data_IF_601201217447
#
_entry.id   IF_601201217447
#
_cell.length_a   1.000
_cell.length_b   1.000
_cell.length_c   1.000
_cell.angle_alpha   90.00
_cell.angle_beta   90.00
_cell.angle_gamma   90.00
#
_symmetry.space_group_name_H-M   'P 1'
#
loop_
_entity.id
_entity.type
_entity.pdbx_description
1 polymer ?
#
# COMPACT_ATOMS: atom_id res chain seq x y z
N UNK A 1 -64.25 15.27 -8.61
CA UNK A 1 -62.91 16.00 -8.88
C UNK A 1 -62.75 16.90 -7.76
N UNK A 2 -61.21 17.24 -6.95
CA UNK A 2 -60.19 17.44 -7.15
C UNK A 2 -59.32 16.06 -7.00
N UNK A 3 -58.81 15.92 -7.36
CA UNK A 3 -57.19 16.25 -8.13
C UNK A 3 -56.08 16.82 -7.08
N UNK A 4 -55.41 16.04 -6.59
CA UNK A 4 -54.45 15.80 -5.03
C UNK A 4 -53.75 14.97 -5.09
N UNK A 5 -53.17 14.19 -6.15
CA UNK A 5 -52.36 12.65 -5.24
C UNK A 5 -51.43 12.82 -6.64
N UNK A 6 -51.17 13.89 -7.74
CA UNK A 6 -49.90 13.69 -8.17
C UNK A 6 -48.84 14.60 -8.14
N UNK A 7 -49.02 15.85 -7.30
CA UNK A 7 -47.95 16.23 -6.99
C UNK A 7 -46.75 15.61 -5.38
N UNK A 8 -47.52 15.17 -4.38
CA UNK A 8 -46.86 14.45 -3.10
C UNK A 8 -45.88 13.06 -4.20
N UNK A 9 -46.16 12.49 -4.75
CA UNK A 9 -45.18 11.68 -5.97
C UNK A 9 -44.46 11.62 -6.39
N UNK A 10 -44.17 13.02 -6.77
CA UNK A 10 -43.20 13.69 -7.81
C UNK A 10 -42.30 14.72 -6.41
N UNK A 11 -42.63 14.71 -5.66
CA UNK A 11 -42.41 15.20 -4.24
C UNK A 11 -40.79 14.30 -3.62
N UNK A 12 -41.41 13.02 -3.52
CA UNK A 12 -40.30 11.93 -3.20
C UNK A 12 -39.66 11.82 -3.98
N UNK A 13 -39.62 11.71 -5.56
CA UNK A 13 -38.68 11.75 -6.32
C UNK A 13 -37.76 12.38 -6.45
N UNK A 14 -37.56 13.82 -5.93
CA UNK A 14 -36.43 14.81 -5.75
C UNK A 14 -35.79 14.39 -4.29
N UNK A 15 -36.24 13.97 -3.72
CA UNK A 15 -36.06 13.87 -2.22
C UNK A 15 -34.54 12.86 -2.15
N UNK A 16 -34.07 11.86 -3.46
CA UNK A 16 -33.34 11.09 -3.23
C UNK A 16 -32.44 11.49 -4.65
N UNK A 17 -32.19 12.64 -5.15
CA UNK A 17 -31.46 13.03 -5.74
C UNK A 17 -30.22 13.59 -5.12
N UNK A 18 -30.30 14.61 -3.75
CA UNK A 18 -29.18 15.18 -2.83
C UNK A 18 -28.80 14.45 -2.00
N UNK A 19 -28.37 13.21 -1.89
CA UNK A 19 -27.39 12.42 -1.40
C UNK A 19 -25.98 12.31 -2.28
N UNK A 20 -25.21 12.73 -1.78
CA UNK A 20 -24.03 12.48 -2.97
C UNK A 20 -23.36 11.41 -2.25
N UNK A 21 -23.54 10.21 -2.65
CA UNK A 21 -23.27 8.46 -1.81
C UNK A 21 -23.62 7.66 -2.30
N UNK A 22 -24.76 7.27 -2.73
CA UNK A 22 -25.68 5.71 -2.89
C UNK A 22 -26.72 6.18 -4.44
N UNK A 23 -26.08 6.34 -5.96
CA UNK A 23 -27.00 5.45 -6.49
C UNK A 23 -25.77 5.80 -7.98
N UNK A 24 -26.40 4.72 -8.88
CA UNK A 24 -25.45 4.48 -9.94
C UNK A 24 -24.15 4.28 -10.33
N UNK A 25 -24.16 2.89 -9.77
CA UNK A 25 -22.64 2.26 -10.16
C UNK A 25 -23.24 1.10 -10.89
N UNK A 26 -22.65 0.61 -12.01
CA UNK A 26 -22.71 -0.73 -12.85
C UNK A 26 -22.53 -2.30 -11.85
N UNK A 27 -22.93 -1.60 -11.27
CA UNK A 27 -23.13 -3.07 -10.04
C UNK A 27 -24.65 -2.84 -9.62
N UNK A 28 -25.35 -2.07 -9.57
CA UNK A 28 -26.91 -2.26 -8.81
C UNK A 28 -27.44 -3.52 -8.49
N UNK A 29 -27.72 -3.21 -7.05
CA UNK A 29 -28.83 -4.20 -6.59
C UNK A 29 -29.49 -5.07 -7.61
N UNK A 30 -29.73 -6.28 -8.36
CA UNK A 30 -30.47 -7.08 -9.06
C UNK A 30 -31.30 -6.33 -10.33
N UNK A 31 -31.74 -4.97 -10.51
CA UNK A 31 -32.89 -4.74 -11.00
C UNK A 31 -32.44 -3.57 -12.03
N UNK A 32 -31.73 -3.24 -12.60
CA UNK A 32 -31.97 -2.52 -14.04
C UNK A 32 -30.90 -2.40 -14.89
N UNK A 33 -31.53 -2.57 -16.33
CA UNK A 33 -31.07 -2.97 -17.72
C UNK A 33 -29.62 -2.97 -17.98
N UNK A 34 -28.65 -3.77 -17.37
CA UNK A 34 -27.69 -4.44 -18.21
C UNK A 34 -27.57 -5.99 -17.80
N UNK A 35 -26.36 -6.17 -19.23
CA UNK A 35 -26.54 -8.25 -19.67
C UNK A 35 -25.70 -7.89 -18.02
N UNK A 36 -26.26 -9.05 -17.77
CA UNK A 36 -25.27 -9.78 -16.67
C UNK A 36 -24.98 -11.21 -16.83
N UNK A 37 -23.81 -11.74 -16.70
CA UNK A 37 -23.62 -13.43 -16.81
C UNK A 37 -22.67 -13.87 -15.51
N UNK A 38 -22.38 -14.54 -15.07
CA UNK A 38 -21.85 -15.60 -13.93
C UNK A 38 -20.55 -16.61 -15.27
N UNK A 39 -20.01 -16.16 -14.29
CA UNK A 39 -18.64 -17.51 -14.82
C UNK A 39 -18.52 -18.53 -13.76
N UNK A 40 -18.13 -19.51 -14.12
CA UNK A 40 -17.97 -20.59 -12.89
C UNK A 40 -16.68 -20.94 -13.36
N UNK A 41 -15.77 -20.84 -11.99
CA UNK A 41 -14.25 -21.51 -12.52
C UNK A 41 -14.20 -22.49 -11.45
N UNK A 42 -13.46 -23.63 -11.54
CA UNK A 42 -13.04 -24.79 -10.98
C UNK A 42 -11.11 -24.30 -10.37
N UNK A 43 -11.18 -23.16 -10.04
CA UNK A 43 -9.75 -22.73 -9.09
C UNK A 43 -10.63 -21.92 -7.84
N UNK A 44 -9.73 -22.24 -7.09
CA UNK A 44 -9.72 -21.57 -5.75
C UNK A 44 -8.49 -20.69 -6.01
N UNK A 45 -9.06 -18.83 -5.62
CA UNK A 45 -8.44 -18.29 -5.57
C UNK A 45 -7.26 -17.99 -3.52
N UNK A 46 -7.96 -18.94 -3.01
CA UNK A 46 -7.20 -19.05 -1.50
C UNK A 46 -5.80 -19.95 -2.13
N UNK A 47 -5.27 -20.06 -1.62
CA UNK A 47 -3.52 -20.56 -1.15
C UNK A 47 -2.51 -20.42 -1.99
N UNK A 48 -2.51 -18.60 -2.27
CA UNK A 48 -1.11 -18.54 -2.59
C UNK A 48 -1.30 -18.73 -4.39
N UNK A 49 -1.99 -18.92 -5.91
CA UNK A 49 -2.44 -19.62 -6.79
C UNK A 49 -1.43 -18.61 -7.69
N UNK A 50 -0.99 -18.72 -8.59
CA UNK A 50 -0.53 -17.81 -9.75
C UNK A 50 -1.14 -18.33 -11.14
N UNK A 51 -1.63 -17.00 -11.43
CA UNK A 51 -2.80 -17.55 -12.61
C UNK A 51 -2.24 -17.16 -13.85
N UNK A 52 -2.92 -17.37 -14.97
CA UNK A 52 -1.99 -16.79 -16.70
C UNK A 52 -3.36 -15.57 -16.75
N UNK A 53 -2.17 -14.22 -17.20
CA UNK A 53 -2.75 -13.30 -17.56
C UNK A 53 -2.96 -13.26 -18.81
N UNK A 54 -4.64 -12.43 -19.23
CA UNK A 54 -4.86 -12.16 -20.67
C UNK A 54 -2.78 -11.76 -21.83
N UNK A 55 -2.30 -11.42 -20.93
CA UNK A 55 -1.02 -10.97 -21.79
C UNK A 55 0.07 -12.37 -21.72
N UNK A 56 -0.62 -13.28 -21.08
CA UNK A 56 0.36 -14.57 -21.17
C UNK A 56 1.57 -14.05 -19.52
N UNK A 57 1.23 -13.29 -18.92
CA UNK A 57 2.29 -13.37 -17.79
C UNK A 57 1.71 -13.74 -16.54
N UNK A 58 2.07 -13.79 -15.32
CA UNK A 58 1.62 -14.80 -14.28
C UNK A 58 0.87 -13.40 -13.42
N UNK A 59 -0.13 -13.61 -12.84
CA UNK A 59 -0.86 -12.94 -11.50
C UNK A 59 -0.94 -13.82 -10.17
N UNK A 60 -0.26 -13.26 -9.25
CA UNK A 60 -0.51 -13.86 -7.87
C UNK A 60 -1.82 -13.26 -7.08
N UNK A 61 -2.82 -14.33 -6.79
CA UNK A 61 -4.42 -15.14 -6.69
C UNK A 61 -3.96 -13.73 -5.38
N UNK A 62 -3.22 -13.76 -4.32
CA UNK A 62 -2.88 -13.66 -2.98
C UNK A 62 -2.91 -12.02 -2.80
N UNK A 63 -3.34 -11.48 -3.91
CA UNK A 63 -3.15 -9.86 -3.97
C UNK A 63 -4.46 -9.48 -3.54
N UNK A 64 -3.84 -7.88 -3.05
CA UNK A 64 -5.74 -6.84 -2.78
C UNK A 64 -6.01 -6.84 -3.94
N UNK A 65 -7.67 -6.68 -3.86
CA UNK A 65 -8.39 -7.22 -5.18
C UNK A 65 -8.40 -6.37 -6.08
N UNK A 66 -7.99 -5.05 -5.49
CA UNK A 66 -7.44 -3.92 -6.16
C UNK A 66 -6.19 -3.35 -6.16
N UNK A 67 -5.05 -3.84 -7.73
CA UNK A 67 -3.90 -2.96 -7.66
C UNK A 67 -3.62 -1.46 -8.33
N UNK A 68 -3.04 -0.92 -7.46
CA UNK A 68 -2.60 0.47 -8.04
C UNK A 68 -1.08 0.48 -9.09
N UNK A 69 -1.86 0.82 -10.22
CA UNK A 69 -0.16 0.72 -11.32
C UNK A 69 0.29 2.22 -10.80
N UNK A 70 1.50 2.13 -10.88
CA UNK A 70 1.96 3.17 -10.53
C UNK A 70 3.14 3.54 -11.61
N UNK A 71 3.23 4.53 -12.14
CA UNK A 71 4.20 4.89 -13.02
C UNK A 71 4.25 6.24 -13.28
N UNK A 72 3.93 6.50 -15.18
CA UNK A 72 3.69 8.08 -15.20
C UNK A 72 2.69 8.68 -14.41
N UNK A 73 1.55 7.65 -14.51
CA UNK A 73 0.30 8.02 -13.17
C UNK A 73 -0.34 7.00 -12.44
N UNK A 74 -0.76 7.25 -11.00
CA UNK A 74 -1.54 5.91 -10.54
C UNK A 74 -2.55 6.08 -11.23
N UNK A 75 -3.24 4.96 -11.14
CA UNK A 75 -4.30 4.24 -11.86
C UNK A 75 -5.06 2.77 -11.47
N UNK A 76 -6.09 2.97 -10.96
CA UNK A 76 -6.67 1.54 -10.11
C UNK A 76 -7.41 0.33 -10.80
N UNK A 77 -6.63 -0.75 -11.26
CA UNK A 77 -7.12 -1.85 -11.99
C UNK A 77 -7.59 -3.11 -11.04
N UNK A 78 -8.57 -3.77 -11.00
CA UNK A 78 -9.32 -5.17 -11.00
C UNK A 78 -8.05 -6.38 -11.35
N UNK A 79 -7.23 -6.80 -10.75
CA UNK A 79 -6.08 -7.82 -11.16
C UNK A 79 -7.01 -9.13 -11.66
N UNK A 80 -8.04 -8.96 -11.67
CA UNK A 80 -8.72 -10.36 -11.75
C UNK A 80 -9.76 -10.19 -13.18
N UNK A 81 -9.41 -8.95 -13.36
CA UNK A 81 -9.73 -8.51 -15.09
C UNK A 81 -8.86 -8.28 -15.90
N UNK A 82 -7.44 -8.51 -15.51
CA UNK A 82 -6.46 -9.32 -15.95
C UNK A 82 -6.15 -10.95 -16.61
N UNK A 83 -6.93 -11.23 -15.82
CA UNK A 83 -6.67 -12.71 -15.92
C UNK A 83 -7.54 -13.55 -16.72
N UNK A 84 -6.83 -14.56 -17.69
CA UNK A 84 -7.37 -15.33 -18.95
C UNK A 84 -8.17 -16.31 -18.32
N UNK A 85 -9.52 -16.12 -17.73
CA UNK A 85 -10.08 -16.83 -17.05
C UNK A 85 -10.92 -18.18 -17.66
N UNK A 86 -10.86 -18.28 -19.45
CA UNK A 86 -11.24 -19.36 -19.92
C UNK A 86 -10.35 -20.36 -19.88
N UNK A 87 -9.19 -20.68 -19.44
CA UNK A 87 -8.27 -21.71 -18.51
C UNK A 87 -8.65 -22.17 -17.83
N UNK A 88 -9.71 -21.80 -16.42
CA UNK A 88 -10.11 -22.35 -15.26
C UNK A 88 -11.61 -22.48 -15.48
N UNK A 89 -12.20 -22.34 -16.40
CA UNK A 89 -13.67 -21.88 -16.95
C UNK A 89 -14.53 -24.20 -16.49
N UNK A 90 -15.06 -23.63 -15.34
CA UNK A 90 -15.64 -25.07 -15.03
C UNK A 90 -16.27 -25.80 -16.26
N UNK A 91 -16.54 -27.05 -16.36
CA UNK A 91 -17.64 -28.16 -17.18
C UNK A 91 -18.85 -26.86 -17.58
N UNK A 92 -18.98 -26.74 -19.05
CA UNK A 92 -20.45 -26.37 -19.52
C UNK A 92 -21.77 -27.15 -18.55
N UNK A 93 -22.60 -25.72 -18.22
CA UNK A 93 -23.77 -26.27 -17.27
C UNK A 93 -23.44 -26.13 -15.72
N UNK A 94 -22.54 -26.13 -15.24
CA UNK A 94 -22.11 -26.10 -14.15
C UNK A 94 -22.87 -25.01 -13.51
N UNK A 95 -23.01 -24.78 -11.99
CA UNK A 95 -23.57 -23.94 -11.85
C UNK A 95 -23.34 -22.58 -10.57
N UNK A 96 -22.05 -24.18 -9.92
CA UNK A 96 -21.23 -23.33 -8.50
C UNK A 96 -19.60 -24.46 -9.22
N UNK A 97 -18.79 -23.11 -8.58
CA UNK A 97 -17.05 -24.04 -8.64
C UNK A 97 -16.64 -23.20 -7.49
N UNK A 98 -14.94 -23.44 -7.45
CA UNK A 98 -14.64 -22.37 -6.29
C UNK A 98 -14.63 -20.96 -6.47
N UNK A 99 -14.55 -20.58 -7.55
CA UNK A 99 -14.91 -19.11 -7.54
C UNK A 99 -16.27 -18.94 -8.79
N UNK A 100 -16.74 -17.85 -8.54
CA UNK A 100 -17.87 -16.79 -9.38
C UNK A 100 -17.85 -15.76 -9.50
N UNK A 101 -17.15 -15.41 -10.76
CA UNK A 101 -17.13 -14.16 -11.27
C UNK A 101 -18.20 -13.64 -11.67
N UNK A 102 -19.04 -12.60 -11.42
CA UNK A 102 -20.01 -11.27 -11.69
C UNK A 102 -19.43 -10.49 -12.44
N UNK A 103 -20.08 -10.51 -13.89
CA UNK A 103 -19.73 -9.66 -14.96
C UNK A 103 -20.67 -9.21 -15.21
N UNK A 104 -20.39 -7.57 -15.73
CA UNK A 104 -21.70 -6.37 -16.24
C UNK A 104 -21.12 -5.85 -17.32
N UNK A 105 -21.39 -6.24 -18.30
CA UNK A 105 -21.51 -4.87 -20.08
C UNK A 105 -22.36 -3.69 -19.68
N UNK A 106 -21.36 -2.83 -19.62
CA UNK A 106 -21.90 -1.99 -20.22
C UNK A 106 -22.33 -0.80 -21.59
N UNK A 107 -23.02 -0.53 -21.76
CA UNK A 107 -23.68 -0.34 -23.11
C UNK A 107 -22.94 -0.09 -24.28
N UNK A 108 -21.56 0.35 -23.91
CA UNK A 108 -20.51 0.43 -24.93
C UNK A 108 -19.99 -0.80 -24.77
N UNK A 109 -20.84 -2.26 -24.64
CA UNK A 109 -19.77 -3.56 -24.90
C UNK A 109 -18.88 -3.65 -24.14
N UNK A 110 -18.25 -2.93 -23.67
CA UNK A 110 -17.37 -2.98 -22.11
C UNK A 110 -17.58 -3.92 -20.89
N UNK A 111 -17.02 -4.77 -20.58
CA UNK A 111 -17.20 -5.79 -19.36
C UNK A 111 -16.61 -5.54 -17.75
N UNK A 112 -17.60 -4.82 -17.01
CA UNK A 112 -17.02 -4.93 -15.48
C UNK A 112 -17.05 -6.06 -14.71
N UNK A 113 -16.03 -6.22 -14.10
CA UNK A 113 -16.25 -6.86 -13.01
C UNK A 113 -17.03 -6.47 -11.33
N UNK A 114 -18.13 -6.90 -11.34
CA UNK A 114 -18.98 -6.40 -10.51
C UNK A 114 -18.62 -7.42 -8.77
N UNK A 115 -17.98 -8.62 -9.11
CA UNK A 115 -18.32 -9.00 -7.89
C UNK A 115 -17.20 -10.54 -8.17
N UNK A 116 -16.69 -10.81 -6.87
CA UNK A 116 -15.77 -12.72 -7.06
C UNK A 116 -16.57 -13.03 -5.99
N UNK A 117 -17.38 -14.25 -6.26
CA UNK A 117 -17.75 -15.18 -4.43
C UNK A 117 -16.79 -16.61 -4.77
N UNK A 118 -16.44 -16.49 -3.54
CA UNK A 118 -15.21 -17.96 -3.42
C UNK A 118 -16.02 -18.94 -2.69
N UNK A 119 -15.74 -20.62 -2.76
CA UNK A 119 -16.78 -21.13 -1.87
C UNK A 119 -15.52 -22.45 -1.86
N UNK A 120 -15.52 -22.67 -0.69
CA UNK A 120 -14.61 -24.13 0.14
C UNK A 120 -15.57 -25.14 -0.41
N UNK A 121 -14.11 -25.94 -0.84
CA UNK A 121 -14.50 -27.07 -1.55
C UNK A 121 -15.51 -28.18 -0.98
N UNK A 122 -16.01 -28.13 0.40
CA UNK A 122 -16.91 -28.64 1.21
C UNK A 122 -18.51 -28.17 0.81
N UNK A 123 -18.10 -26.91 0.40
CA UNK A 123 -19.45 -26.10 -0.10
C UNK A 123 -19.95 -26.69 -1.64
N UNK A 124 -19.32 -26.70 -2.45
CA UNK A 124 -19.55 -26.85 -3.74
C UNK A 124 -19.73 -28.46 -3.73
N UNK A 125 -18.96 -29.12 -2.84
CA UNK A 125 -19.26 -30.82 -3.29
C UNK A 125 -20.91 -30.97 -2.32
N UNK A 126 -21.36 -30.38 -1.31
CA UNK A 126 -22.82 -30.68 -0.78
C UNK A 126 -23.76 -29.34 -1.72
N UNK A 127 -23.33 -28.36 -1.90
CA UNK A 127 -24.51 -27.76 -3.29
C UNK A 127 -24.61 -29.13 -4.45
N UNK A 128 -23.62 -29.35 -5.18
CA UNK A 128 -23.31 -30.36 -6.58
C UNK A 128 -24.38 -31.42 -5.74
N UNK A 129 -24.39 -32.19 -4.66
CA UNK A 129 -24.51 -33.22 -4.03
C UNK A 129 -26.02 -32.84 -4.36
N UNK A 130 -26.75 -32.05 -3.33
CA UNK A 130 -28.08 -31.40 -3.07
C UNK A 130 -29.24 -31.51 -3.69
N UNK A 131 -28.39 -30.81 -5.52
CA UNK A 131 -29.20 -30.61 -6.55
C UNK A 131 -29.99 -29.20 -6.63
N UNK A 132 -29.80 -28.67 -5.65
CA UNK A 132 -30.66 -27.00 -5.30
C UNK A 132 -30.72 -26.16 -6.35
N UNK A 133 -31.46 -25.28 -6.45
CA UNK A 133 -31.25 -24.43 -7.57
C UNK A 133 -30.36 -23.54 -6.70
N UNK A 134 -31.15 -22.95 -5.46
CA UNK A 134 -30.78 -21.98 -4.53
C UNK A 134 -28.77 -22.65 -4.50
N UNK A 135 -27.91 -21.51 -4.71
CA UNK A 135 -26.64 -21.54 -4.26
C UNK A 135 -26.48 -21.22 -2.65
N UNK A 136 -25.51 -21.74 -2.04
CA UNK A 136 -25.06 -21.15 -0.52
C UNK A 136 -24.62 -19.78 -0.43
N UNK A 137 -24.75 -19.29 0.47
CA UNK A 137 -24.01 -17.77 0.34
C UNK A 137 -22.38 -18.28 0.26
N UNK A 138 -21.85 -17.32 -0.52
CA UNK A 138 -20.02 -17.60 -0.43
C UNK A 138 -19.15 -17.34 1.17
N UNK A 139 -18.34 -18.56 1.08
CA UNK A 139 -17.20 -17.97 2.58
C UNK A 139 -16.56 -16.47 2.29
N UNK A 140 -16.16 -16.01 1.11
CA UNK A 140 -15.84 -14.91 0.89
C UNK A 140 -16.53 -14.18 -0.41
N UNK A 141 -16.53 -12.72 -0.51
CA UNK A 141 -17.40 -12.25 -1.49
C UNK A 141 -16.71 -10.92 -1.57
N UNK A 142 -16.37 -10.61 -3.11
CA UNK A 142 -15.57 -9.04 -3.00
C UNK A 142 -16.90 -8.25 -4.15
N UNK A 143 -16.73 -7.11 -3.57
CA UNK A 143 -17.91 -6.44 -4.79
C UNK A 143 -17.38 -4.90 -4.68
N UNK A 144 -17.37 -4.81 -6.22
CA UNK A 144 -16.89 -3.86 -7.00
C UNK A 144 -17.82 -2.32 -6.76
N UNK A 145 -17.20 -1.25 -6.81
CA UNK A 145 -18.16 0.09 -7.25
C UNK A 145 -17.85 0.86 -8.18
N UNK A 146 -18.54 1.51 -8.91
CA UNK A 146 -18.23 2.09 -9.55
C UNK A 146 -18.72 3.59 -9.78
N UNK A 147 -19.12 4.56 -10.38
CA UNK A 147 -19.60 5.53 -10.59
C UNK A 147 -20.56 5.47 -12.27
N UNK A 148 -21.09 6.27 -12.36
CA UNK A 148 -21.77 6.58 -13.42
C UNK A 148 -21.29 6.71 -14.85
N UNK A 149 -19.71 6.63 -14.81
CA UNK A 149 -19.14 6.78 -15.77
C UNK A 149 -18.35 5.56 -16.15
N UNK A 150 -18.24 4.59 -15.37
CA UNK A 150 -17.67 3.26 -15.30
C UNK A 150 -16.52 3.36 -14.60
N UNK A 151 -16.02 3.99 -13.60
CA UNK A 151 -14.74 4.39 -13.13
C UNK A 151 -15.01 3.78 -11.78
N UNK A 152 -14.05 2.85 -11.25
CA UNK A 152 -14.06 2.30 -10.19
C UNK A 152 -14.00 3.50 -9.13
N UNK A 153 -14.65 2.94 -8.23
CA UNK A 153 -15.21 4.11 -6.92
C UNK A 153 -14.59 3.69 -5.56
N UNK A 154 -14.41 2.19 -5.79
CA UNK A 154 -14.28 1.04 -4.35
C UNK A 154 -14.61 -0.16 -4.14
N UNK A 155 -14.01 -1.07 -3.44
CA UNK A 155 -14.73 -2.47 -2.97
C UNK A 155 -15.09 -3.13 -1.90
N UNK A 156 -16.02 -3.79 -1.10
CA UNK A 156 -15.88 -4.26 -0.19
C UNK A 156 -15.67 -5.65 -0.23
N UNK A 157 -14.87 -6.38 0.70
CA UNK A 157 -14.66 -8.02 1.10
C UNK A 157 -15.51 -7.95 2.20
N UNK A 158 -16.49 -8.95 1.88
CA UNK A 158 -17.23 -9.68 3.07
C UNK A 158 -16.74 -11.09 2.65
N UNK A 159 -16.73 -11.48 4.67
CA UNK A 159 -16.03 -12.67 4.71
C UNK A 159 -17.38 -13.53 5.99
N UNK A 160 -17.72 -14.84 5.51
CA UNK A 160 -17.68 -15.44 6.83
C UNK A 160 -17.17 -16.23 7.51
N UNK A 161 -17.34 -16.16 9.04
CA UNK A 161 -16.58 -17.52 9.82
C UNK A 161 -16.63 -18.92 9.63
N UNK A 162 -16.07 -19.61 9.95
CA UNK A 162 -16.32 -21.20 9.39
C UNK A 162 -17.90 -21.84 10.16
N UNK A 163 -18.54 -21.12 10.81
CA UNK A 163 -19.93 -21.78 11.54
C UNK A 163 -20.84 -20.91 10.39
N UNK A 164 -19.82 -20.06 9.47
CA UNK A 164 -21.73 -19.61 8.75
C UNK A 164 -21.58 -17.99 9.06
N UNK A 165 -21.15 -17.21 10.04
CA UNK A 165 -21.40 -16.28 10.35
C UNK A 165 -21.41 -15.26 9.76
N UNK A 166 -21.56 -14.07 9.37
CA UNK A 166 -21.05 -12.59 8.82
C UNK A 166 -19.93 -12.03 9.73
N UNK A 167 -18.92 -11.62 9.29
CA UNK A 167 -18.06 -10.63 9.64
C UNK A 167 -18.09 -9.78 9.48
N UNK A 168 -17.68 -8.29 9.77
CA UNK A 168 -17.91 -7.28 9.73
C UNK A 168 -17.45 -6.96 8.04
N UNK A 169 -17.79 -6.44 7.34
CA UNK A 169 -17.06 -5.85 5.94
C UNK A 169 -15.82 -5.21 5.96
N UNK A 170 -14.75 -5.08 5.53
CA UNK A 170 -13.75 -4.64 4.97
C UNK A 170 -14.33 -3.90 3.98
N UNK A 171 -14.20 -2.43 3.69
CA UNK A 171 -14.45 -1.77 2.95
C UNK A 171 -13.41 -0.64 2.69
N UNK A 172 -13.08 -0.51 1.34
CA UNK A 172 -12.12 0.36 0.74
C UNK A 172 -12.44 1.46 -0.66
N UNK A 173 -11.79 2.47 -0.35
CA UNK A 173 -12.87 4.17 -0.99
C UNK A 173 -11.58 4.19 -2.01
N UNK A 174 -11.99 4.41 -3.30
CA UNK A 174 -11.24 4.83 -4.09
C UNK A 174 -11.18 6.63 -4.58
N UNK A 175 -10.74 7.87 -4.24
CA UNK A 175 -10.91 8.88 -4.15
C UNK A 175 -10.58 9.82 -5.07
N UNK A 176 -11.23 10.42 -6.19
CA UNK A 176 -9.94 11.06 -7.16
C UNK A 176 -9.87 12.57 -7.19
N UNK A 177 -8.93 13.28 -7.24
CA UNK A 177 -9.49 14.84 -7.35
C UNK A 177 -9.76 15.43 -8.82
N UNK A 178 -10.01 16.98 -8.28
CA UNK A 178 -11.07 17.66 -8.99
C UNK A 178 -10.85 17.62 -10.70
N UNK A 179 -9.35 16.86 -11.35
CA UNK A 179 -9.14 16.28 -12.60
C UNK A 179 -9.25 14.82 -12.82
N UNK A 180 -9.79 14.34 -12.26
CA UNK A 180 -10.35 13.09 -11.86
C UNK A 180 -9.14 11.99 -12.26
N UNK A 181 -8.02 12.45 -11.09
CA UNK A 181 -6.62 11.12 -11.47
C UNK A 181 -6.89 10.53 -9.76
N UNK A 182 -6.88 9.17 -9.96
CA UNK A 182 -6.71 8.86 -8.65
C UNK A 182 -5.70 9.60 -7.51
N UNK A 183 -6.46 9.94 -6.57
CA UNK A 183 -5.71 10.98 -5.07
C UNK A 183 -5.40 10.75 -3.77
N UNK A 184 -6.74 8.95 -3.82
CA UNK A 184 -6.48 8.22 -2.49
C UNK A 184 -7.26 6.86 -2.47
N UNK A 185 -6.37 6.01 -1.74
CA UNK A 185 -7.28 4.48 -1.32
C UNK A 185 -7.44 4.80 0.13
N UNK A 186 -8.77 4.66 0.40
CA UNK A 186 -8.88 4.71 1.85
C UNK A 186 -9.28 3.59 2.36
N UNK A 187 -9.14 2.99 3.65
CA UNK A 187 -9.64 1.90 4.24
C UNK A 187 -10.93 1.93 5.20
N UNK A 188 -11.95 2.98 4.11
CA UNK A 188 -13.11 3.41 5.02
C UNK A 188 -14.55 3.11 3.74
N UNK A 189 -15.79 3.37 3.86
CA UNK A 189 -16.62 3.81 3.38
C UNK A 189 -16.62 5.36 2.59
N UNK A 190 -16.58 5.63 1.48
CA UNK A 190 -16.83 6.01 0.69
C UNK A 190 -16.92 7.16 1.19
N UNK A 191 -18.25 7.26 1.84
CA UNK A 191 -19.23 8.91 2.47
C UNK A 191 -19.10 9.04 3.54
N UNK A 192 -17.87 8.54 4.08
CA UNK A 192 -17.47 8.08 5.44
C UNK A 192 -16.17 9.19 5.49
N UNK A 193 -15.67 9.78 6.54
CA UNK A 193 -13.97 10.93 6.76
C UNK A 193 -12.97 10.03 6.24
N UNK A 194 -12.12 10.66 5.46
CA UNK A 194 -11.22 9.81 5.24
C UNK A 194 -10.20 9.24 5.72
N UNK A 195 -9.85 7.88 5.40
CA UNK A 195 -8.69 7.15 6.46
C UNK A 195 -8.06 6.33 5.35
N UNK A 196 -7.19 7.07 4.91
CA UNK A 196 -5.65 6.91 3.98
C UNK A 196 -5.18 5.47 4.27
N UNK A 197 -5.00 5.12 2.92
CA UNK A 197 -4.03 3.34 3.17
C UNK A 197 -2.79 4.45 2.57
N UNK A 198 -3.06 5.01 1.32
CA UNK A 198 -1.89 5.51 0.51
C UNK A 198 -2.71 6.73 -0.15
N UNK A 199 -2.10 7.67 -0.40
CA UNK A 199 -2.23 8.87 -1.48
C UNK A 199 -1.46 9.16 -2.65
N UNK A 200 -1.66 9.71 -3.87
CA UNK A 200 -1.20 9.60 -5.15
C UNK A 200 -1.21 11.12 -5.65
N UNK A 201 0.06 11.97 -5.68
CA UNK A 201 0.26 13.24 -5.82
C UNK A 201 0.43 12.94 -7.04
N UNK A 202 0.08 14.25 -8.06
CA UNK A 202 0.30 14.22 -9.40
C UNK A 202 0.24 15.91 -9.88
N UNK A 203 1.22 16.18 -10.61
CA UNK A 203 1.26 17.48 -10.86
C UNK A 203 0.70 17.69 -12.06
N UNK A 204 0.12 18.79 -12.47
CA UNK A 204 -0.74 19.26 -13.57
C UNK A 204 -1.29 19.05 -15.04
N UNK A 205 0.01 17.96 -15.75
CA UNK A 205 -0.16 17.27 -16.16
C UNK A 205 -0.68 15.63 -16.02
N UNK A 206 -1.13 15.31 -14.16
CA UNK A 206 -0.98 14.17 -14.04
C UNK A 206 -0.09 13.14 -14.14
N UNK A 207 1.12 13.41 -13.96
CA UNK A 207 2.49 12.67 -13.76
C UNK A 207 2.49 12.98 -12.24
N UNK A 208 2.53 10.98 -12.28
CA UNK A 208 3.01 10.75 -10.35
C UNK A 208 3.99 11.46 -10.13
N UNK A 209 3.90 12.56 -8.81
CA UNK A 209 5.05 13.05 -8.14
C UNK A 209 5.45 11.98 -7.09
N UNK A 210 4.79 11.35 -6.06
CA UNK A 210 4.80 10.50 -5.47
C UNK A 210 3.97 9.90 -4.45
N UNK A 211 3.71 9.02 -4.18
CA UNK A 211 2.81 8.13 -3.42
C UNK A 211 3.50 8.57 -1.77
N UNK A 212 2.33 8.14 -0.92
CA UNK A 212 2.37 8.50 0.81
C UNK A 212 1.56 7.44 1.03
N UNK A 213 2.21 6.33 1.92
CA UNK A 213 1.60 5.13 2.71
C UNK A 213 1.56 5.61 3.93
N UNK A 214 0.00 5.47 4.73
CA UNK A 214 0.10 5.40 5.71
C UNK A 214 0.40 4.44 7.05
N UNK A 215 -0.10 4.29 8.11
CA UNK A 215 -0.11 3.66 8.96
C UNK A 215 -1.28 3.21 9.08
N UNK A 216 -1.68 1.53 9.38
CA UNK A 216 -2.76 0.98 9.38
C UNK A 216 -3.63 1.84 10.49
N UNK A 217 -4.88 2.25 10.20
CA UNK A 217 -6.05 2.71 11.14
C UNK A 217 -5.36 4.13 11.72
N UNK A 218 -4.36 5.02 11.36
CA UNK A 218 -3.96 5.77 11.51
C UNK A 218 -3.55 6.86 10.34
N UNK A 219 -3.99 8.16 10.71
CA UNK A 219 -3.14 9.19 9.37
C UNK A 219 -1.76 9.65 9.67
N UNK A 220 -0.78 9.15 10.22
CA UNK A 220 0.74 9.03 10.43
C UNK A 220 1.33 8.63 8.89
N UNK A 221 1.61 9.08 8.46
CA UNK A 221 2.35 9.06 7.16
C UNK A 221 4.06 8.06 7.37
N UNK A 222 3.66 7.13 6.89
CA UNK A 222 4.93 6.15 7.36
C UNK A 222 6.24 5.87 6.59
N UNK A 223 5.81 5.96 4.83
CA UNK A 223 6.24 6.49 3.86
C UNK A 223 6.30 6.98 2.64
N UNK A 224 6.98 7.64 2.29
CA UNK A 224 6.82 8.41 0.94
C UNK A 224 7.97 7.67 -0.46
N UNK A 225 7.02 7.58 -1.55
CA UNK A 225 8.18 6.85 -2.64
C UNK A 225 7.76 8.19 -3.64
N UNK A 226 8.67 8.64 -4.09
CA UNK A 226 9.40 10.19 -5.24
C UNK A 226 9.01 9.28 -6.68
N UNK A 227 8.82 10.29 -7.80
CA UNK A 227 8.93 9.55 -9.32
C UNK A 227 9.61 10.84 -10.00
N UNK A 228 10.43 10.11 -10.97
CA UNK A 228 10.98 10.66 -12.36
C UNK A 228 9.72 11.21 -13.31
N UNK A 229 10.28 12.05 -14.13
CA UNK A 229 9.43 12.69 -15.83
C UNK A 229 8.78 11.38 -16.26
N UNK A 230 9.77 9.95 -16.10
CA UNK A 230 9.41 8.81 -16.91
C UNK A 230 8.47 7.79 -15.92
N UNK A 231 8.31 8.24 -14.64
CA UNK A 231 7.52 7.60 -13.86
C UNK A 231 8.09 6.16 -13.02
N UNK A 232 9.53 6.43 -13.29
CA UNK A 232 10.80 5.56 -12.05
C UNK A 232 10.81 6.09 -10.94
N UNK A 233 10.53 4.85 -9.90
CA UNK A 233 10.69 5.55 -8.20
C UNK A 233 12.13 6.23 -8.58
N UNK A 234 12.25 7.29 -7.64
CA UNK A 234 14.23 8.05 -7.59
C UNK A 234 14.40 7.78 -6.10
N UNK A 235 13.56 8.71 -5.24
CA UNK A 235 13.74 8.36 -3.89
C UNK A 235 12.90 7.88 -2.72
N UNK A 236 13.07 6.57 -1.95
CA UNK A 236 11.90 6.28 -0.74
C UNK A 236 12.27 6.76 0.95
N UNK A 237 11.30 7.56 1.16
CA UNK A 237 11.64 8.20 2.91
C UNK A 237 10.49 7.21 3.37
N UNK A 238 11.01 7.71 4.59
CA UNK A 238 10.43 6.08 5.42
C UNK A 238 10.69 6.55 7.09
N UNK A 239 9.48 6.10 8.28
CA UNK A 239 9.91 6.36 9.23
C UNK A 239 9.65 4.93 9.79
N UNK A 240 10.22 5.09 10.64
CA UNK A 240 10.73 3.50 11.39
C UNK A 240 9.76 3.36 12.39
N UNK A 241 9.06 1.88 12.31
CA UNK A 241 7.70 1.46 13.45
C UNK A 241 8.59 1.27 14.45
N UNK A 242 8.65 2.07 15.78
CA UNK A 242 8.64 1.92 17.01
C UNK A 242 7.51 1.28 17.97
N UNK A 243 7.58 -0.70 17.47
CA UNK A 243 6.82 -1.05 18.03
C UNK A 243 7.32 -1.36 19.94
N UNK A 244 6.96 -0.65 20.45
CA UNK A 244 6.86 -0.95 22.20
C UNK A 244 5.63 -2.15 22.72
N UNK A 245 6.24 -3.01 23.40
CA UNK A 245 5.31 -4.08 23.59
C UNK A 245 3.69 -3.33 24.08
N UNK A 246 2.44 -3.65 23.50
CA UNK A 246 0.78 -3.54 23.86
C UNK A 246 0.50 -1.77 23.19
N UNK A 247 1.41 -0.86 22.80
CA UNK A 247 0.87 0.65 22.58
C UNK A 247 0.67 0.00 21.24
N UNK A 248 0.13 1.31 21.00
CA UNK A 248 0.03 1.87 18.75
C UNK A 248 1.08 2.17 18.69
N UNK A 249 1.55 1.43 17.54
CA UNK A 249 3.05 2.17 17.17
C UNK A 249 3.59 3.16 16.82
N UNK A 250 4.51 3.89 17.31
CA UNK A 250 4.92 5.26 17.06
C UNK A 250 6.02 4.79 16.29
N UNK A 251 5.94 6.24 15.48
CA UNK A 251 6.75 6.45 14.12
C UNK A 251 8.15 7.27 14.69
N UNK A 252 9.11 6.59 14.51
CA UNK A 252 10.49 6.97 14.76
C UNK A 252 10.26 8.71 13.75
N UNK A 253 11.98 8.76 13.51
CA UNK A 253 12.18 9.99 13.05
C UNK A 253 12.08 9.85 11.22
N UNK A 254 11.32 10.99 10.55
CA UNK A 254 11.74 10.82 9.17
C UNK A 254 13.15 10.35 8.52
N UNK A 255 13.32 9.89 7.17
CA UNK A 255 14.87 9.42 6.70
C UNK A 255 14.63 9.56 5.55
N UNK A 256 15.64 9.52 4.46
CA UNK A 256 15.84 8.77 3.32
C UNK A 256 16.56 7.25 3.41
N UNK A 257 15.40 6.83 2.55
CA UNK A 257 15.99 4.67 3.12
C UNK A 257 17.20 4.62 2.09
N UNK A 258 18.00 4.23 2.57
CA UNK A 258 19.36 3.20 1.55
C UNK A 258 19.00 2.05 1.54
N UNK A 259 19.78 1.76 0.28
CA UNK A 259 19.63 0.30 -0.36
C UNK A 259 20.70 -0.94 0.53
N UNK A 260 21.14 -0.34 1.78
CA UNK A 260 22.34 -1.13 2.61
C UNK A 260 21.76 -2.10 3.36
N UNK A 261 21.98 -3.15 3.23
CA UNK A 261 21.74 -4.74 3.74
C UNK A 261 21.52 -4.16 5.47
N UNK A 262 22.52 -3.44 6.02
CA UNK A 262 22.24 -3.01 7.53
C UNK A 262 20.61 -2.36 8.01
N UNK A 263 20.29 -2.98 9.10
CA UNK A 263 19.25 -2.32 9.67
C UNK A 263 19.91 -0.61 10.17
N UNK A 264 19.05 0.54 10.40
CA UNK A 264 19.10 1.79 10.01
C UNK A 264 19.05 2.51 11.34
N UNK A 265 20.07 3.29 11.46
CA UNK A 265 20.23 3.95 13.11
C UNK A 265 19.95 5.87 12.30
N UNK A 266 18.90 6.29 12.54
CA UNK A 266 18.42 7.43 12.47
C UNK A 266 18.71 8.19 13.28
N UNK A 267 20.03 9.39 13.08
CA UNK A 267 20.65 10.39 13.62
C UNK A 267 19.66 11.66 13.84
N UNK A 268 19.37 12.31 15.05
CA UNK A 268 18.08 13.22 15.01
C UNK A 268 18.98 14.73 14.92
N UNK A 269 20.18 14.53 14.84
CA UNK A 269 21.14 16.20 14.87
C UNK A 269 22.40 15.82 14.59
N UNK A 270 23.22 17.15 15.06
CA UNK A 270 24.69 17.14 15.18
C UNK A 270 25.20 16.95 16.59
N UNK A 271 24.07 16.63 17.74
CA UNK A 271 24.38 16.56 18.88
C UNK A 271 23.63 15.08 19.34
N UNK A 272 23.11 14.17 18.26
CA UNK A 272 22.63 12.81 18.85
C UNK A 272 24.09 11.85 20.16
N UNK A 273 22.72 11.16 20.40
CA UNK A 273 23.39 9.81 21.62
C UNK A 273 23.64 8.51 21.05
N UNK A 274 24.21 8.01 21.42
CA UNK A 274 24.57 6.83 21.18
C UNK A 274 23.93 5.93 21.67
N UNK A 275 22.61 5.46 20.94
CA UNK A 275 21.46 3.99 21.90
C UNK A 275 22.59 3.43 23.06
N UNK A 276 21.84 2.83 24.04
CA UNK A 276 22.32 2.18 25.05
C UNK A 276 22.28 0.34 24.16
N UNK A 277 23.54 0.21 23.87
CA UNK A 277 23.38 -1.03 23.09
C UNK A 277 24.00 -2.62 24.27
N UNK A 278 23.63 -3.39 23.97
CA UNK A 278 23.98 -4.61 25.05
C UNK A 278 25.61 -4.85 24.14
N UNK A 279 26.82 -4.50 24.30
CA UNK A 279 27.42 -4.38 24.32
C UNK A 279 28.87 -4.56 25.84
N UNK A 280 29.90 -5.38 25.29
CA UNK A 280 30.46 -6.16 26.41
C UNK A 280 31.72 -5.99 26.17
N UNK A 281 32.78 -4.35 26.54
CA UNK A 281 33.88 -4.23 25.72
C UNK A 281 34.20 -4.49 25.07
N UNK A 282 33.48 -4.31 23.83
CA UNK A 282 33.64 -4.93 22.29
C UNK A 282 34.62 -3.12 22.16
N UNK A 283 35.42 -3.41 21.01
CA UNK A 283 35.94 -2.25 20.42
C UNK A 283 35.38 -1.83 18.96
N UNK A 284 34.61 -1.12 18.69
CA UNK A 284 33.89 -0.39 18.02
C UNK A 284 34.48 0.61 17.09
N UNK A 285 33.97 0.87 16.30
CA UNK A 285 34.37 1.84 14.90
C UNK A 285 33.20 2.41 14.23
N UNK A 286 33.06 3.46 14.24
CA UNK A 286 32.31 4.36 13.16
C UNK A 286 33.18 4.81 11.44
N UNK A 287 32.72 4.38 10.76
CA UNK A 287 33.45 4.20 9.39
C UNK A 287 32.71 4.82 8.04
N UNK A 288 33.34 5.43 7.19
CA UNK A 288 33.05 5.79 6.12
C UNK A 288 33.79 5.40 5.22
N UNK A 289 33.65 4.02 4.29
CA UNK A 289 34.09 3.33 3.43
C UNK A 289 34.20 4.60 1.88
N UNK A 290 35.06 3.92 1.19
CA UNK A 290 35.60 4.56 0.20
C UNK A 290 35.93 3.89 -0.60
N UNK A 291 35.81 4.73 -2.00
CA UNK A 291 36.34 3.97 -3.35
C UNK A 291 37.89 3.55 -3.37
N UNK A 292 38.62 2.65 -3.47
CA UNK A 292 39.51 2.65 -3.53
C UNK A 292 39.96 1.99 -5.08
N UNK A 293 41.02 1.80 -5.43
CA UNK A 293 41.40 0.77 -6.93
C UNK A 293 40.73 -0.82 -6.91
N UNK A 294 40.56 -1.07 -6.22
CA UNK A 294 40.34 -2.36 -6.01
C UNK A 294 38.74 -2.54 -6.06
N UNK A 295 37.89 -1.19 -6.07
CA UNK A 295 36.69 -1.06 -5.72
C UNK A 295 36.24 -0.58 -4.53
N UNK A 296 34.53 -0.75 -3.95
CA UNK A 296 34.08 0.10 -3.02
C UNK A 296 34.89 -0.55 -1.70
N UNK A 297 35.61 0.39 -0.68
CA UNK A 297 36.08 -0.57 0.41
C UNK A 297 35.02 -1.53 1.20
N UNK A 298 35.47 -2.32 1.94
CA UNK A 298 34.29 -3.36 2.88
C UNK A 298 34.05 -2.49 3.78
N UNK A 299 33.49 -2.70 4.70
CA UNK A 299 33.07 -2.03 6.31
C UNK A 299 34.58 -2.54 6.90
N UNK A 300 35.22 -3.59 7.22
CA UNK A 300 36.04 -3.90 7.93
C UNK A 300 37.59 -3.59 7.46
N UNK A 301 37.95 -3.37 5.99
CA UNK A 301 38.63 -2.45 5.15
C UNK A 301 38.58 -1.04 5.84
N UNK A 302 37.93 -0.51 5.61
CA UNK A 302 37.60 0.69 5.83
C UNK A 302 37.71 0.99 8.01
N UNK A 303 37.45 0.09 8.37
CA UNK A 303 38.15 -0.29 9.82
C UNK A 303 39.38 -0.24 10.47
N UNK A 304 40.14 -0.62 9.38
CA UNK A 304 41.95 -0.74 9.54
C UNK A 304 42.52 0.14 8.94
N UNK A 305 41.93 1.52 8.34
CA UNK A 305 41.90 2.57 7.31
C UNK A 305 41.79 3.68 8.29
N UNK A 306 42.78 4.67 8.86
CA UNK A 306 42.57 5.64 10.01
C UNK A 306 41.79 6.68 8.94
N UNK A 307 42.01 6.55 7.82
CA UNK A 307 41.51 7.95 7.13
C UNK A 307 39.85 7.88 6.54
N UNK A 308 39.54 6.24 7.04
CA UNK A 308 38.24 6.08 7.12
C UNK A 308 37.13 5.27 7.89
N UNK A 309 37.96 5.90 9.21
CA UNK A 309 37.39 6.23 10.66
C UNK A 309 37.05 7.19 10.70
N UNK A 310 35.61 7.81 10.94
CA UNK A 310 34.92 8.67 11.52
C UNK A 310 34.88 9.03 13.18
N UNK A 311 35.25 7.74 13.93
CA UNK A 311 35.10 7.21 15.30
C UNK A 311 35.52 6.30 15.69
N UNK A 312 36.47 6.16 17.06
CA UNK A 312 36.31 4.60 17.65
C UNK A 312 36.35 4.75 18.89
N UNK A 313 36.28 3.45 19.89
CA UNK A 313 36.83 3.45 21.02
C UNK A 313 36.27 2.03 21.29
N UNK A 314 35.75 1.70 23.00
CA UNK A 314 35.93 0.84 23.65
C UNK A 314 34.49 1.05 24.26
N UNK A 315 33.39 -0.16 24.44
CA UNK A 315 31.80 0.09 24.64
C UNK A 315 31.77 0.00 26.15
N UNK A 316 32.91 -0.38 26.85
CA UNK A 316 33.13 0.19 28.67
C UNK A 316 31.92 -0.74 29.05
N UNK A 317 31.77 -1.06 30.44
CA UNK A 317 30.86 -1.56 30.81
C UNK A 317 29.45 -0.56 30.64
N UNK A 318 28.37 -1.83 30.49
CA UNK A 318 27.48 -1.39 30.54
C UNK A 318 27.00 -0.89 29.11
N UNK A 319 27.69 -0.74 27.43
CA UNK A 319 27.26 -0.68 26.29
C UNK A 319 27.31 0.63 26.09
N UNK A 320 28.08 1.52 26.86
CA UNK A 320 28.51 3.31 26.49
C UNK A 320 29.19 2.89 25.64
N UNK A 321 28.99 3.76 24.53
CA UNK A 321 29.54 4.44 23.33
C UNK A 321 29.83 5.86 23.08
N UNK A 322 31.14 6.23 24.04
CA UNK A 322 31.76 7.49 24.24
C UNK A 322 31.94 8.13 22.98
N UNK A 323 31.62 9.62 22.73
CA UNK A 323 31.88 10.25 21.37
C UNK A 323 31.92 11.97 21.60
N UNK A 324 33.27 12.61 21.23
CA UNK A 324 33.20 13.65 21.63
C UNK A 324 32.28 14.45 20.82
N UNK A 325 31.77 15.71 21.33
CA UNK A 325 30.46 17.06 19.84
C UNK A 325 31.04 16.85 18.90
N UNK A 326 32.77 17.06 18.75
CA UNK A 326 33.25 17.05 17.64
C UNK A 326 33.34 15.79 16.64
N UNK A 327 33.53 14.50 17.31
CA UNK A 327 32.74 13.17 16.28
C UNK A 327 31.88 13.04 16.13
N UNK A 328 30.54 13.61 16.83
CA UNK A 328 29.22 13.51 16.71
C UNK A 328 28.97 14.38 15.43
N UNK A 329 29.51 15.27 15.48
CA UNK A 329 28.60 16.27 14.44
C UNK A 329 29.50 15.86 12.84
N UNK A 330 30.63 15.29 12.88
CA UNK A 330 31.26 14.96 11.91
C UNK A 330 30.27 13.36 11.26
N UNK A 331 30.11 12.72 12.36
CA UNK A 331 29.36 11.63 11.95
C UNK A 331 27.90 12.05 11.35
N UNK A 332 27.12 12.65 11.80
CA UNK A 332 26.09 13.69 11.12
C UNK A 332 26.23 13.77 10.15
N UNK A 333 27.17 14.32 9.69
CA UNK A 333 27.63 15.54 8.72
C UNK A 333 27.86 14.44 7.23
N UNK A 334 28.73 13.60 7.78
CA UNK A 334 29.23 12.58 6.75
C UNK A 334 28.08 11.50 6.26
N UNK A 335 27.25 11.52 7.14
CA UNK A 335 25.72 10.66 6.59
C UNK A 335 24.56 11.45 6.36
N UNK A 336 24.87 12.56 6.04
CA UNK A 336 23.94 13.56 5.39
C UNK A 336 24.83 13.95 4.10
N UNK A 337 26.09 13.54 3.39
CA UNK A 337 26.65 13.57 2.55
C UNK A 337 26.63 12.70 1.98
N UNK A 338 26.67 11.35 2.37
CA UNK A 338 26.64 10.24 1.34
C UNK A 338 25.60 9.15 2.45
N UNK A 339 23.93 9.24 2.49
CA UNK A 339 22.89 8.65 3.01
C UNK A 339 23.24 7.20 2.45
N UNK A 340 23.60 6.26 3.60
CA UNK A 340 24.16 5.26 3.28
C UNK A 340 25.30 4.31 3.13
N UNK A 341 26.17 5.83 3.35
CA UNK A 341 27.87 5.55 3.28
C UNK A 341 28.69 5.55 4.46
N UNK A 342 27.81 5.58 6.03
CA UNK A 342 28.57 5.40 6.92
C UNK A 342 27.86 4.76 7.89
N UNK A 343 28.84 3.83 8.33
CA UNK A 343 28.32 2.51 9.25
C UNK A 343 29.23 2.00 10.65
N UNK A 344 27.96 1.77 11.77
CA UNK A 344 28.60 1.22 12.97
C UNK A 344 28.80 0.46 13.34
N UNK A 345 30.07 -0.14 13.42
CA UNK A 345 30.26 -1.62 13.36
C UNK A 345 30.16 -1.55 15.03
N UNK A 346 29.62 -1.81 15.83
CA UNK A 346 29.39 -1.47 17.29
C UNK A 346 29.79 -2.98 18.50
N UNK A 347 29.99 -4.24 17.61
CA UNK A 347 30.05 -5.62 18.14
C UNK A 347 30.06 -5.84 16.83
N UNK A 348 31.20 -7.45 17.55
CA UNK A 348 31.06 -8.60 16.08
C UNK A 348 29.95 -8.93 15.46
N UNK A 349 29.94 -8.67 13.93
CA UNK A 349 28.72 -9.15 13.47
C UNK A 349 27.31 -8.38 13.36
N UNK A 350 27.69 -7.45 14.39
CA UNK A 350 26.43 -5.94 14.85
C UNK A 350 26.99 -5.33 13.59
N UNK A 351 25.67 -4.39 13.07
CA UNK A 351 26.38 -3.05 12.42
C UNK A 351 25.39 -2.65 11.77
N UNK A 352 25.26 -1.32 12.30
CA UNK A 352 24.26 -0.20 11.48
C UNK A 352 24.72 0.80 10.65
N UNK A 353 24.03 1.17 9.57
CA UNK A 353 23.69 2.29 8.93
C UNK A 353 23.39 3.41 9.76
N UNK A 354 24.37 4.71 9.30
CA UNK A 354 23.59 5.62 10.13
C UNK A 354 23.10 7.00 8.93
N UNK A 355 22.04 7.00 8.95
CA UNK A 355 21.12 7.98 8.25
C UNK A 355 21.02 9.38 8.94
N UNK A 356 20.84 10.16 8.22
CA UNK A 356 20.32 11.33 8.67
C UNK A 356 19.07 11.50 8.92
N UNK A 357 18.41 12.15 9.90
CA UNK A 357 16.98 12.32 10.07
C UNK A 357 16.66 13.84 8.48
N UNK A 358 15.23 13.24 8.12
CA UNK A 358 14.67 14.36 7.43
C UNK A 358 14.19 15.13 8.14
N UNK A 359 14.77 17.05 7.87
CA UNK A 359 13.77 17.85 8.74
C UNK A 359 12.43 17.81 8.84
N UNK A 360 12.38 18.50 9.61
CA UNK A 360 10.51 18.03 10.41
C UNK A 360 9.83 18.53 9.06
N UNK A 361 10.35 20.26 8.51
CA UNK A 361 9.29 21.00 7.63
C UNK A 361 9.44 19.81 6.18
N UNK A 362 10.58 19.30 5.96
CA UNK A 362 10.75 19.17 4.37
C UNK A 362 9.76 17.53 4.56
N UNK A 363 9.96 16.99 5.96
CA UNK A 363 8.38 15.64 5.90
C UNK A 363 7.20 16.39 5.86
N UNK A 364 7.25 17.24 6.43
CA UNK A 364 5.49 18.09 6.46
C UNK A 364 5.13 18.57 4.78
N UNK A 365 6.41 19.18 4.33
CA UNK A 365 6.25 19.55 2.57
C UNK A 365 6.20 18.41 1.78
N UNK A 366 6.85 17.07 2.08
CA UNK A 366 6.78 15.81 1.30
C UNK A 366 4.78 15.02 1.92
N UNK A 367 4.82 14.81 3.29
CA UNK A 367 3.65 14.43 3.17
C UNK A 367 2.50 15.25 2.73
N UNK A 368 2.35 16.36 2.51
CA UNK A 368 1.36 17.17 1.88
C UNK A 368 0.92 16.83 0.90
N UNK A 369 -0.42 16.05 0.21
CA UNK A 369 -1.11 15.91 -0.73
C UNK A 369 -1.88 17.09 -1.56
N UNK A 370 -1.61 18.17 -0.91
CA UNK A 370 -2.06 19.15 -1.75
C UNK A 370 -0.68 20.08 -2.03
N UNK A 371 0.65 20.10 -1.58
CA UNK A 371 1.46 20.36 -2.66
C UNK A 371 1.99 19.33 -3.83
N UNK A 372 1.86 20.06 -4.72
CA UNK A 372 2.29 19.36 -6.24
C UNK A 372 3.72 19.55 -6.77
N UNK A 373 4.03 19.98 -5.66
CA UNK A 373 5.86 20.47 -6.15
C UNK A 373 6.66 19.10 -6.25
N UNK A 374 7.46 19.57 -7.34
CA UNK A 374 8.22 17.56 -7.72
C UNK A 374 9.18 17.76 -6.59
N UNK A 375 9.63 18.76 -6.24
CA UNK A 375 10.78 18.79 -5.26
C UNK A 375 10.34 18.91 -3.51
N UNK A 376 9.19 18.60 -3.49
CA UNK A 376 8.40 18.73 -2.23
C UNK A 376 9.18 18.03 -0.95
N UNK A 377 9.69 16.76 -1.26
CA UNK A 377 10.44 16.33 -0.54
C UNK A 377 12.34 16.25 -0.57
N UNK A 378 12.53 17.32 -1.28
CA UNK A 378 14.26 17.75 -1.02
C UNK A 378 14.39 17.93 0.33
N UNK A 379 15.73 18.35 0.61
CA UNK A 379 16.37 17.93 2.18
C UNK A 379 16.82 19.45 1.61
N UNK A 380 16.78 20.68 2.09
CA UNK A 380 18.20 21.59 2.08
C UNK A 380 19.36 21.49 2.43
#
# INVERSE_FOLDING_TARGET
>A
MPRSDSVLRLLALAALSLAPGLANALCEPLAASAQRHTRVMDISLDDMKTLLALDGSRIPSWLPSIAIDTGARATAAIWAERVDWSVYAAAPDTRIGATLLRWESAPDGRQHLCGIARYSASAVDAARQSGQAALPPPDVETRFYYDAAGRLTGYEERSRTWEGRRNRPARYCLRYDARGWLAELGANDCAAASRPVARYVHDAAGRLLRTISYLDKSEAALEVVTYDANGRKTQRYLRQRQTWSDEAPVLGLPYRASPDQYPALVLPGPAWKAPALDSYHYDWAIVQPRQTAEGMASIYAAKRDPAQVLATGNSGNGGQFAMTAAQRKRIWNAAGQTPGGVHWLWAPGQTYTLLQAMPAAAWAACIDPENRRADACEMP
#
